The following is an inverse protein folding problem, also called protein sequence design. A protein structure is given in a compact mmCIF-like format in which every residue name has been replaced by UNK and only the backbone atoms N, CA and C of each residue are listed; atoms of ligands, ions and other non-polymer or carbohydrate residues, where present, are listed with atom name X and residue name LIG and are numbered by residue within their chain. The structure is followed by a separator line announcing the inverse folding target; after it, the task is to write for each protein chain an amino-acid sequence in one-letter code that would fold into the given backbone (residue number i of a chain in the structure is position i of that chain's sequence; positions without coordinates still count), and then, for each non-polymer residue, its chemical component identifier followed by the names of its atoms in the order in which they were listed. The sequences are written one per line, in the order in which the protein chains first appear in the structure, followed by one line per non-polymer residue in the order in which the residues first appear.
data_IF_071558709990
#
_entry.id   IF_071558709990
#
_cell.length_a   1.000
_cell.length_b   1.000
_cell.length_c   1.000
_cell.angle_alpha   90.00
_cell.angle_beta   90.00
_cell.angle_gamma   90.00
#
_symmetry.space_group_name_H-M   'P 1'
#
loop_
_entity.id
_entity.type
_entity.pdbx_description
1 polymer ?
#
# COMPACT_ATOMS: atom_id res chain seq x y z
N UNK A 1 -13.78 -4.34 -12.29
CA UNK A 1 -12.55 -4.67 -11.63
C UNK A 1 -11.82 -3.58 -11.97
N UNK A 2 -11.51 -2.66 -10.90
CA UNK A 2 -10.77 -2.11 -10.89
C UNK A 2 -9.17 -2.28 -10.37
N UNK A 3 -8.09 -1.21 -11.32
CA UNK A 3 -6.59 -2.27 -11.48
C UNK A 3 -5.97 -0.57 -11.15
N UNK A 4 -5.02 -0.88 -10.30
CA UNK A 4 -4.24 0.28 -9.71
C UNK A 4 -3.08 0.15 -9.34
N UNK A 5 -2.01 0.84 -10.32
CA UNK A 5 -0.58 0.86 -10.05
C UNK A 5 0.32 1.79 -8.50
N UNK A 6 1.15 0.76 -8.21
CA UNK A 6 1.56 1.59 -6.93
C UNK A 6 2.83 1.36 -6.82
N UNK A 7 3.50 1.74 -5.85
CA UNK A 7 4.74 0.81 -5.53
C UNK A 7 5.34 1.24 -3.99
N UNK A 8 6.17 0.52 -3.56
CA UNK A 8 6.85 0.79 -2.51
C UNK A 8 8.42 0.89 -2.73
N UNK A 9 8.86 2.70 -1.93
CA UNK A 9 10.30 2.71 -2.64
C UNK A 9 11.10 2.07 -1.32
N UNK A 10 12.07 1.92 -1.75
CA UNK A 10 13.24 1.39 -0.78
C UNK A 10 13.84 2.47 -0.27
N UNK A 11 14.41 1.89 0.99
CA UNK A 11 15.04 3.43 1.60
C UNK A 11 16.73 3.22 1.58
N UNK A 12 17.18 4.29 1.18
CA UNK A 12 18.52 4.14 0.55
C UNK A 12 19.40 3.46 1.40
N UNK A 13 18.98 3.21 2.63
CA UNK A 13 20.22 2.38 3.44
C UNK A 13 20.09 1.21 3.73
N UNK A 14 18.73 0.54 2.45
CA UNK A 14 18.94 -0.84 2.94
C UNK A 14 19.62 -1.68 1.94
N UNK A 15 20.00 -2.94 2.09
CA UNK A 15 20.65 -3.37 0.86
C UNK A 15 20.24 -3.67 -0.41
N UNK A 16 20.82 -4.10 -1.29
CA UNK A 16 19.87 -4.75 -2.39
C UNK A 16 19.18 -5.54 -2.13
N UNK A 17 18.22 -5.92 -3.32
CA UNK A 17 17.30 -6.82 -2.87
C UNK A 17 17.82 -8.27 -3.39
N UNK A 18 17.17 -9.17 -2.77
CA UNK A 18 16.92 -10.49 -3.42
C UNK A 18 16.06 -10.92 -4.08
N UNK A 19 16.50 -12.57 -3.94
CA UNK A 19 15.00 -13.04 -5.00
C UNK A 19 13.80 -13.43 -4.53
N UNK A 20 13.31 -13.52 -3.43
CA UNK A 20 12.53 -13.60 -2.66
C UNK A 20 11.68 -11.99 -1.85
N UNK A 21 12.13 -11.09 -2.70
CA UNK A 21 11.34 -9.79 -2.08
C UNK A 21 10.07 -9.22 -2.63
N UNK A 22 9.92 -9.62 -3.43
CA UNK A 22 8.41 -9.70 -3.51
C UNK A 22 7.88 -10.49 -3.63
N UNK A 23 7.85 -11.61 -3.34
CA UNK A 23 6.76 -12.41 -2.58
C UNK A 23 6.85 -12.41 -0.89
N UNK A 24 7.93 -11.71 -0.66
CA UNK A 24 7.63 -11.42 0.96
C UNK A 24 6.91 -9.87 1.04
N UNK A 25 6.96 -9.06 -0.02
CA UNK A 25 5.87 -8.07 -0.08
C UNK A 25 4.49 -8.25 0.02
N UNK A 26 4.28 -9.23 -0.98
CA UNK A 26 2.94 -8.96 -1.26
C UNK A 26 2.18 -10.36 0.12
N UNK A 27 3.05 -11.24 0.12
CA UNK A 27 2.49 -11.61 1.53
C UNK A 27 1.99 -11.10 2.96
N UNK A 28 2.78 -10.01 2.71
CA UNK A 28 2.63 -9.25 4.03
C UNK A 28 1.53 -8.26 3.78
N UNK A 29 1.24 -7.88 2.81
CA UNK A 29 0.12 -6.89 2.50
C UNK A 29 -1.62 -7.88 2.24
N UNK A 30 -1.49 -9.57 1.72
CA UNK A 30 -2.12 -10.11 1.45
C UNK A 30 -2.61 -10.41 2.61
N UNK A 31 -1.70 -10.20 4.63
CA UNK A 31 -2.05 -10.59 5.77
C UNK A 31 -2.56 -9.36 6.39
N UNK A 32 -2.38 -8.43 5.59
CA UNK A 32 -2.92 -7.20 6.21
C UNK A 32 -4.34 -6.17 5.52
N UNK A 33 -4.79 -7.25 4.60
CA UNK A 33 -5.86 -6.65 3.83
C UNK A 33 -7.61 -7.40 4.96
N UNK A 34 -8.25 -6.33 4.66
CA UNK A 34 -9.79 -6.75 4.88
C UNK A 34 -10.78 -7.28 4.43
N UNK A 35 -11.86 -7.82 3.94
CA UNK A 35 -13.02 -8.18 3.16
C UNK A 35 -13.20 -6.31 2.79
N UNK A 36 -12.89 -5.12 3.37
CA UNK A 36 -13.85 -4.13 2.85
C UNK A 36 -12.61 -3.26 1.60
N UNK A 37 -11.53 -3.80 1.96
CA UNK A 37 -10.33 -3.63 0.61
C UNK A 37 -10.68 -4.05 -0.31
N UNK A 38 -11.63 -4.81 -0.84
CA UNK A 38 -12.13 -5.75 -1.89
C UNK A 38 -10.91 -6.11 -2.46
N UNK A 39 -9.53 -6.52 -1.77
CA UNK A 39 -8.54 -7.04 -3.20
C UNK A 39 -8.67 -8.52 -3.27
N UNK A 40 -8.68 -8.37 -4.80
CA UNK A 40 -8.81 -9.62 -5.53
C UNK A 40 -7.54 -10.15 -5.71
N UNK A 41 -6.41 -9.57 -6.48
CA UNK A 41 -5.14 -9.54 -6.77
C UNK A 41 -4.73 -8.86 -6.75
N UNK A 42 -2.68 -9.00 -6.36
CA UNK A 42 -2.15 -8.35 -6.19
C UNK A 42 -0.44 -9.29 -7.01
N UNK A 43 -0.17 -8.48 -7.96
CA UNK A 43 0.99 -8.65 -8.12
C UNK A 43 2.65 -7.61 -8.15
N UNK A 44 3.74 -7.97 -8.26
CA UNK A 44 4.72 -7.23 -8.22
C UNK A 44 5.76 -7.53 -9.15
N UNK A 45 6.64 -6.81 -9.01
CA UNK A 45 7.88 -6.29 -10.16
C UNK A 45 9.19 -5.86 -9.15
N UNK A 46 10.38 -6.42 -9.42
CA UNK A 46 11.22 -5.86 -8.51
C UNK A 46 12.27 -4.48 -9.03
N UNK A 47 12.42 -3.98 -8.67
CA UNK A 47 13.52 -2.99 -9.69
C UNK A 47 14.41 -2.29 -8.35
N UNK A 48 15.04 -1.75 -9.06
CA UNK A 48 16.57 -1.48 -7.97
C UNK A 48 16.12 -0.77 -7.30
N UNK A 49 14.72 0.21 -7.46
CA UNK A 49 14.81 1.31 -6.02
C UNK A 49 13.47 1.36 -5.21
N UNK A 50 12.91 0.06 -6.26
CA UNK A 50 11.31 0.08 -5.39
C UNK A 50 10.60 -1.70 -5.83
N UNK A 51 9.53 -1.33 -5.44
CA UNK A 51 8.89 -2.74 -5.81
C UNK A 51 7.60 -2.18 -6.28
N UNK A 52 7.63 -2.60 -7.51
CA UNK A 52 6.58 -1.98 -8.15
C UNK A 52 5.05 -2.90 -7.93
N UNK A 53 3.64 -2.73 -7.61
CA UNK A 53 2.59 -3.10 -7.13
C UNK A 53 1.65 -3.07 -8.54
N UNK A 54 0.76 -4.27 -8.68
CA UNK A 54 -0.86 -3.93 -9.35
C UNK A 54 -1.16 -4.71 -8.70
N UNK A 55 -2.70 -3.62 -8.22
CA UNK A 55 -3.71 -4.47 -7.77
C UNK A 55 -5.09 -4.48 -8.24
N UNK A 56 -5.78 -5.47 -8.10
CA UNK A 56 -6.97 -5.70 -8.62
C UNK A 56 -8.38 -5.51 -7.27
N UNK A 57 -9.26 -4.69 -7.52
CA UNK A 57 -10.10 -4.16 -6.65
C UNK A 57 -11.50 -4.98 -7.23
N UNK A 58 -12.17 -5.25 -6.43
CA UNK A 58 -13.22 -5.87 -6.89
C UNK A 58 -14.10 -3.96 -7.06
N UNK A 59 -14.88 -3.81 -8.09
CA UNK A 59 -15.60 -2.62 -8.07
C UNK A 59 -16.37 -2.45 -6.93
N UNK A 60 -16.67 -1.02 -5.98
CA UNK A 60 -17.64 -0.96 -5.50
C UNK A 60 -19.19 -1.35 -5.48
N UNK A 61 -19.63 -1.83 -4.68
CA UNK A 61 -21.60 -1.09 -5.10
C UNK A 61 -21.72 -0.11 -5.14
N UNK A 62 -21.96 0.61 -6.50
CA UNK A 62 -22.64 1.82 -6.30
C UNK A 62 -23.57 2.04 -5.42
N UNK A 63 -24.59 1.37 -4.65
CA UNK A 63 -25.78 1.70 -3.69
C UNK A 63 -25.06 1.51 -2.37
N UNK A 64 -23.77 1.54 -2.05
CA UNK A 64 -22.70 1.25 -0.72
C UNK A 64 -23.00 3.15 -0.25
N UNK A 65 -23.10 4.23 0.19
CA UNK A 65 -22.40 5.05 0.24
C UNK A 65 -21.22 5.32 1.45
N UNK A 66 -20.85 4.22 1.82
CA UNK A 66 -19.15 4.10 2.60
C UNK A 66 -18.60 3.31 1.65
N UNK A 67 -18.74 3.16 -0.36
CA UNK A 67 -17.34 2.53 -1.07
C UNK A 67 -16.34 3.83 -0.99
N UNK A 68 -14.89 2.94 -1.58
CA UNK A 68 -14.09 4.25 -1.73
C UNK A 68 -13.57 3.50 -2.56
N UNK A 69 -13.09 4.65 -3.95
CA UNK A 69 -12.31 4.42 -5.09
C UNK A 69 -11.00 3.12 -4.74
N UNK A 70 -10.93 2.76 -6.22
CA UNK A 70 -9.23 1.91 -5.80
C UNK A 70 -8.37 2.43 -5.34
N UNK A 71 -8.18 3.89 -5.81
CA UNK A 71 -7.13 4.41 -5.00
C UNK A 71 -6.88 4.75 -4.20
N UNK A 72 -8.20 5.44 -3.32
CA UNK A 72 -8.02 5.10 -2.04
C UNK A 72 -7.87 4.02 -1.00
N UNK A 73 -8.53 3.18 -1.66
CA UNK A 73 -8.09 1.53 -1.04
C UNK A 73 -7.05 1.09 -1.52
N UNK A 74 -6.19 1.33 -2.36
CA UNK A 74 -4.88 1.17 -2.42
C UNK A 74 -4.08 1.65 -1.48
N UNK A 75 -4.00 2.81 -1.58
CA UNK A 75 -2.98 3.76 -0.45
C UNK A 75 -3.82 3.27 1.17
N UNK A 76 -4.75 3.05 1.20
CA UNK A 76 -4.92 2.17 2.81
C UNK A 76 -4.41 0.98 2.81
N UNK A 77 -4.30 -0.25 2.18
CA UNK A 77 -3.68 -0.90 2.21
C UNK A 77 -2.66 -0.69 2.70
N UNK A 78 -1.71 -0.32 1.37
CA UNK A 78 -0.20 0.58 1.83
C UNK A 78 0.41 0.59 2.97
N UNK A 79 -0.65 1.71 3.32
CA UNK A 79 -0.34 2.77 4.78
C UNK A 79 -0.39 1.47 5.96
N UNK A 80 -1.82 0.58 6.00
CA UNK A 80 -1.67 -0.02 6.95
C UNK A 80 -0.69 -1.39 7.23
N UNK A 81 -0.60 -1.91 6.15
CA UNK A 81 0.56 -2.71 5.73
C UNK A 81 2.13 -2.14 6.05
N UNK A 82 2.41 -1.15 5.78
CA UNK A 82 3.89 0.19 6.07
C UNK A 82 3.51 0.07 7.66
N UNK A 83 2.76 0.57 8.23
CA UNK A 83 2.83 1.01 9.75
C UNK A 83 2.49 -0.19 10.35
N UNK A 84 2.02 -1.38 10.08
CA UNK A 84 1.67 -2.69 11.13
C UNK A 84 3.04 -3.65 10.72
N UNK A 85 3.80 -3.57 9.44
CA UNK A 85 4.58 -4.20 9.43
C UNK A 85 6.10 -3.81 9.51
N UNK A 86 6.39 -4.42 10.64
CA UNK A 86 8.27 -3.93 11.18
C UNK A 86 8.76 -4.31 9.65
N UNK A 87 8.87 -5.56 9.09
CA UNK A 87 9.21 -5.74 7.50
C UNK A 87 9.40 -4.42 6.75
N UNK A 88 8.06 -4.14 6.88
CA UNK A 88 8.02 -2.91 5.58
C UNK A 88 8.42 -1.83 5.71
N UNK A 89 8.21 -1.19 7.31
CA UNK A 89 8.68 -0.22 7.85
C UNK A 89 9.91 0.37 7.77
N UNK A 90 11.11 -0.64 8.00
CA UNK A 90 11.94 -0.88 8.40
C UNK A 90 13.08 -0.69 6.67
N UNK A 91 12.24 -1.34 5.82
CA UNK A 91 13.18 -1.25 4.25
C UNK A 91 12.52 -0.78 3.55
N UNK A 92 11.02 0.42 3.71
CA UNK A 92 10.69 1.39 2.64
C UNK A 92 10.14 2.17 3.30
N UNK A 93 9.90 3.58 2.38
CA UNK A 93 9.86 4.56 2.94
C UNK A 93 8.30 4.38 3.15
N UNK A 94 7.31 5.70 3.56
CA UNK A 94 6.32 5.67 4.02
C UNK A 94 5.42 6.02 2.51
N UNK A 95 4.29 5.06 1.77
CA UNK A 95 4.05 4.60 0.34
C UNK A 95 3.46 6.89 0.26
N UNK A 96 3.72 6.78 -0.75
CA UNK A 96 3.34 8.11 -1.21
C UNK A 96 2.22 8.40 -1.80
N UNK A 97 0.99 8.85 -1.28
CA UNK A 97 -0.01 9.13 -1.33
C UNK A 97 -1.00 8.60 -0.12
N UNK A 98 -0.50 8.33 0.54
CA UNK A 98 -1.03 7.64 1.59
C UNK A 98 -2.01 8.53 2.44
N UNK A 99 -3.27 8.02 2.41
CA UNK A 99 -4.08 9.53 3.58
C UNK A 99 -3.43 9.75 4.27
N UNK A 100 -3.35 11.10 5.02
CA UNK A 100 -2.57 11.17 5.56
C UNK A 100 -3.39 11.26 7.08
N UNK A 101 -2.88 11.28 8.12
CA UNK A 101 -3.55 11.13 9.08
C UNK A 101 -4.38 12.38 9.91
N UNK A 102 -5.62 12.16 10.04
CA UNK A 102 -6.28 13.79 10.51
C UNK A 102 -5.85 14.46 11.36
N UNK A 103 -5.36 14.10 12.09
CA UNK A 103 -4.19 14.44 13.24
C UNK A 103 -3.09 15.62 12.90
N UNK A 104 -3.03 15.37 11.72
CA UNK A 104 -1.59 15.52 11.47
C UNK A 104 -1.71 16.82 10.69
N UNK A 105 -2.48 17.98 10.85
CA UNK A 105 -2.89 18.12 10.53
C UNK A 105 -2.63 19.40 10.77
N UNK A 106 -2.23 19.40 11.68
CA UNK A 106 -2.36 21.03 12.05
C UNK A 106 -1.19 21.74 11.82
N UNK A 107 -0.88 21.64 11.38
CA UNK A 107 -0.68 22.62 11.20
C UNK A 107 -0.69 22.73 10.27
N UNK A 108 -1.50 22.00 9.93
CA UNK A 108 -2.14 21.85 9.75
C UNK A 108 -2.35 22.86 10.23
N UNK A 109 -2.67 22.64 10.35
CA UNK A 109 -3.07 23.39 11.32
C UNK A 109 -2.29 23.96 12.04
N UNK A 110 -1.57 23.60 12.02
CA UNK A 110 -1.54 24.56 12.76
C UNK A 110 -1.08 24.91 12.56
N UNK A 111 -1.21 24.94 12.49
CA UNK A 111 -1.45 25.61 12.27
C UNK A 111 -1.29 25.92 12.38
#
# INVERSE_FOLDING_TARGET
MDCVYTSLRRRPEVPPTWAGEVAEVLGILWAHTTPEDGLEHISGSLESDRVDLLMYFLSPDPTSPAAHGPLHRAAALLARGHQRSPTLHRRYLPPAGAPAPPADDPRRAKA
#
